data_IF_277258020549
#
_entry.id   IF_277258020549
#
_cell.length_a   1.000
_cell.length_b   1.000
_cell.length_c   1.000
_cell.angle_alpha   90.00
_cell.angle_beta   90.00
_cell.angle_gamma   90.00
#
_symmetry.space_group_name_H-M   'P 1'
#
loop_
_entity.id
_entity.type
_entity.pdbx_description
1 polymer ?
#
# COMPACT_ATOMS: atom_id res chain seq x y z
N UNK A 1 -24.35 5.21 20.17
CA UNK A 1 -24.70 3.99 19.93
C UNK A 1 -23.59 2.82 20.30
N UNK A 2 -23.84 1.63 21.24
CA UNK A 2 -23.12 0.88 21.65
C UNK A 2 -22.48 0.40 20.24
N UNK A 3 -21.32 0.15 20.20
CA UNK A 3 -20.80 -1.03 19.35
C UNK A 3 -20.58 -2.52 20.36
N UNK A 4 -21.46 -3.09 19.08
CA UNK A 4 -21.19 -4.71 19.80
C UNK A 4 -20.09 -5.68 18.78
N UNK A 5 -19.48 -5.48 18.90
CA UNK A 5 -18.10 -6.73 18.53
C UNK A 5 -18.13 -8.17 18.53
N UNK A 6 -18.60 -8.82 17.17
CA UNK A 6 -18.44 -9.80 17.67
C UNK A 6 -17.46 -10.95 16.75
N UNK A 7 -16.45 -11.22 17.15
CA UNK A 7 -15.62 -11.85 16.64
C UNK A 7 -16.09 -13.70 16.53
N UNK A 8 -16.01 -14.38 15.54
CA UNK A 8 -16.43 -15.89 15.96
C UNK A 8 -15.21 -16.73 15.03
N UNK A 9 -14.18 -16.47 15.14
CA UNK A 9 -13.21 -17.78 14.56
C UNK A 9 -13.89 -19.27 15.13
N UNK A 10 -13.71 -19.95 13.87
CA UNK A 10 -13.75 -21.77 13.80
C UNK A 10 -13.32 -22.20 13.07
N UNK A 11 -11.91 -22.89 13.47
CA UNK A 11 -11.42 -23.79 13.05
C UNK A 11 -11.39 -24.74 12.60
N UNK A 12 -11.60 -25.43 11.20
CA UNK A 12 -11.66 -26.84 11.18
C UNK A 12 -10.85 -27.55 10.26
N UNK A 13 -9.78 -28.15 10.67
CA UNK A 13 -8.70 -29.22 10.61
C UNK A 13 -9.28 -30.50 10.73
N UNK A 14 -9.31 -31.24 9.42
CA UNK A 14 -9.64 -32.47 9.44
C UNK A 14 -8.59 -33.19 8.11
N UNK A 15 -7.49 -33.67 8.56
CA UNK A 15 -6.92 -34.58 7.74
C UNK A 15 -7.46 -35.70 7.11
N UNK A 16 -7.39 -36.34 6.00
CA UNK A 16 -7.97 -37.62 5.29
C UNK A 16 -6.46 -38.49 4.78
N UNK A 17 -5.39 -38.74 5.39
CA UNK A 17 -4.59 -39.79 4.56
C UNK A 17 -5.58 -41.44 4.39
N UNK A 18 -4.92 -41.87 3.18
CA UNK A 18 -5.32 -43.20 2.42
C UNK A 18 -5.47 -43.00 1.16
N UNK A 19 -4.58 -43.80 0.48
CA UNK A 19 -4.23 -44.90 0.59
C UNK A 19 -3.25 -45.80 -0.84
N UNK A 20 -2.30 -46.65 -0.59
CA UNK A 20 -1.96 -47.82 -1.52
C UNK A 20 -1.90 -47.15 -2.75
N UNK A 21 -0.75 -47.43 -3.84
CA UNK A 21 -0.16 -49.15 -3.73
C UNK A 21 -1.16 -50.19 -4.97
N UNK A 22 0.48 -50.09 -6.04
CA UNK A 22 -0.35 -50.78 -7.17
C UNK A 22 1.10 -50.88 -8.11
N UNK A 23 1.57 -51.72 -8.11
CA UNK A 23 2.57 -52.18 -8.76
C UNK A 23 1.98 -52.39 -10.66
N UNK A 24 3.23 -52.83 -11.43
CA UNK A 24 3.44 -53.97 -12.48
C UNK A 24 2.59 -53.39 -13.85
N UNK A 25 2.89 -53.56 -14.83
CA UNK A 25 4.44 -54.04 -15.20
C UNK A 25 4.63 -53.45 -17.01
N UNK A 26 5.80 -54.05 -16.89
CA UNK A 26 6.87 -53.32 -18.50
C UNK A 26 6.06 -54.06 -19.46
N UNK A 27 5.98 -53.31 -20.92
CA UNK A 27 6.57 -54.06 -22.08
C UNK A 27 5.75 -53.81 -23.01
N UNK A 28 6.55 -53.22 -24.39
CA UNK A 28 6.30 -53.35 -25.99
C UNK A 28 5.62 -52.09 -26.79
N UNK A 29 6.78 -51.02 -26.79
CA UNK A 29 6.58 -50.11 -27.88
C UNK A 29 6.79 -51.02 -29.43
N UNK A 30 6.83 -50.39 -30.63
CA UNK A 30 6.78 -49.24 -31.12
C UNK A 30 6.09 -48.39 -32.42
N UNK A 31 5.90 -47.47 -32.49
CA UNK A 31 6.10 -46.80 -34.05
C UNK A 31 5.46 -45.19 -34.04
N UNK A 32 5.96 -44.24 -34.60
CA UNK A 32 6.40 -43.37 -34.31
C UNK A 32 5.43 -42.37 -34.83
N UNK A 33 4.62 -41.18 -34.23
CA UNK A 33 4.52 -39.94 -34.58
C UNK A 33 5.24 -38.51 -34.33
N UNK A 34 5.76 -37.67 -34.83
CA UNK A 34 6.27 -36.84 -34.85
C UNK A 34 5.73 -35.75 -34.17
N UNK A 35 6.14 -35.24 -33.17
CA UNK A 35 5.71 -34.27 -32.18
C UNK A 35 6.82 -33.21 -31.93
N UNK A 36 6.57 -32.09 -32.42
CA UNK A 36 7.94 -31.39 -32.42
C UNK A 36 8.56 -30.77 -31.37
N UNK A 37 10.28 -30.72 -31.39
CA UNK A 37 10.98 -30.65 -30.39
C UNK A 37 10.56 -29.21 -29.40
N UNK A 38 10.62 -29.53 -28.01
CA UNK A 38 10.49 -28.53 -27.00
C UNK A 38 11.89 -27.57 -27.43
N UNK A 39 11.50 -26.30 -27.13
CA UNK A 39 12.50 -25.33 -26.78
C UNK A 39 11.98 -24.63 -25.81
N UNK A 40 12.38 -24.68 -24.77
CA UNK A 40 12.92 -24.17 -23.54
C UNK A 40 13.59 -22.95 -23.74
N UNK A 41 13.24 -21.49 -23.66
CA UNK A 41 13.61 -20.08 -23.38
C UNK A 41 12.72 -18.93 -22.95
N UNK A 42 11.87 -18.79 -21.59
CA UNK A 42 12.84 -18.36 -20.65
C UNK A 42 14.13 -17.64 -21.33
N UNK A 43 13.13 -16.07 -21.83
CA UNK A 43 13.76 -14.91 -22.01
C UNK A 43 12.64 -14.20 -22.37
N UNK A 44 11.66 -13.36 -21.99
CA UNK A 44 11.65 -11.91 -21.35
C UNK A 44 10.76 -11.40 -20.25
N UNK A 45 11.32 -12.08 -18.67
CA UNK A 45 11.06 -11.85 -17.82
C UNK A 45 12.79 -10.27 -17.71
N UNK A 46 12.53 -9.87 -18.65
CA UNK A 46 13.63 -8.38 -18.93
C UNK A 46 12.77 -7.27 -19.37
N UNK A 47 11.81 -7.07 -19.03
CA UNK A 47 11.22 -5.80 -18.63
C UNK A 47 11.68 -5.03 -17.90
N UNK A 48 12.98 -4.82 -18.11
CA UNK A 48 13.49 -3.45 -17.57
C UNK A 48 13.21 -2.59 -16.26
N UNK A 49 13.59 -2.75 -15.01
CA UNK A 49 14.03 -2.11 -14.00
C UNK A 49 14.00 -0.51 -14.40
N UNK A 50 13.09 -0.36 -15.45
CA UNK A 50 12.68 1.05 -15.63
C UNK A 50 12.26 1.59 -14.97
N UNK A 51 12.62 2.61 -13.78
CA UNK A 51 11.92 3.20 -12.30
C UNK A 51 10.46 3.42 -12.94
N UNK A 52 9.39 2.51 -12.47
CA UNK A 52 8.00 1.83 -12.93
C UNK A 52 8.05 3.81 -12.55
N UNK A 53 7.48 4.60 -13.26
CA UNK A 53 6.94 6.12 -12.87
C UNK A 53 5.27 5.94 -12.11
N UNK A 54 4.96 6.31 -11.19
CA UNK A 54 3.46 6.00 -10.77
C UNK A 54 2.61 7.56 -11.28
N UNK A 55 1.50 7.29 -11.90
CA UNK A 55 0.82 8.80 -12.03
C UNK A 55 -0.05 9.07 -10.70
N UNK A 56 -0.55 10.12 -10.45
CA UNK A 56 -1.33 10.41 -9.59
C UNK A 56 -2.74 9.88 -9.40
N UNK A 57 -3.41 9.45 -10.55
CA UNK A 57 -4.61 8.81 -10.98
C UNK A 57 -4.31 6.87 -9.95
N UNK A 58 -2.90 6.78 -10.52
CA UNK A 58 -2.62 5.20 -9.82
C UNK A 58 -2.59 5.32 -8.33
N UNK A 59 -1.88 6.42 -7.43
CA UNK A 59 -1.44 6.73 -6.04
C UNK A 59 -3.21 6.67 -5.36
N UNK A 60 -4.23 7.59 -6.11
CA UNK A 60 -5.14 7.98 -5.94
C UNK A 60 -6.16 6.53 -6.02
N UNK A 61 -6.18 5.84 -6.82
CA UNK A 61 -6.91 4.28 -6.80
C UNK A 61 -6.52 3.70 -5.61
N UNK A 62 -4.78 3.52 -5.27
CA UNK A 62 -4.46 3.03 -3.68
C UNK A 62 -5.01 3.43 -2.91
N UNK A 63 -5.25 4.90 -2.48
CA UNK A 63 -5.91 5.70 -1.68
C UNK A 63 -7.39 5.05 -1.62
N UNK A 64 -8.46 5.31 -2.69
CA UNK A 64 -9.80 5.12 -2.68
C UNK A 64 -10.10 3.61 -2.02
N UNK A 65 -8.76 2.78 -2.48
CA UNK A 65 -9.35 1.71 -2.06
C UNK A 65 -9.62 1.38 -0.70
N UNK A 66 -8.82 1.98 0.59
CA UNK A 66 -8.64 1.99 1.78
C UNK A 66 -9.39 3.42 2.22
N UNK A 67 -9.90 3.91 1.81
CA UNK A 67 -10.31 5.44 2.23
C UNK A 67 -11.36 5.42 3.05
N UNK A 68 -11.17 5.79 4.09
CA UNK A 68 -13.12 5.92 4.93
C UNK A 68 -13.94 7.31 4.53
N UNK A 69 -15.07 6.68 4.63
CA UNK A 69 -16.03 7.78 4.51
C UNK A 69 -15.92 9.38 4.84
N UNK A 70 -14.92 9.26 6.20
CA UNK A 70 -15.31 10.47 6.67
C UNK A 70 -13.86 11.48 6.27
N UNK A 71 -12.84 10.57 5.28
CA UNK A 71 -12.34 11.29 4.80
C UNK A 71 -12.50 11.91 3.71
N UNK A 72 -12.18 13.58 3.75
CA UNK A 72 -12.07 14.61 2.74
C UNK A 72 -10.70 14.64 2.05
N UNK A 73 -10.84 14.37 0.32
CA UNK A 73 -9.10 14.37 0.11
C UNK A 73 -8.94 15.76 0.02
N UNK A 74 -7.76 16.54 0.19
CA UNK A 74 -7.62 17.63 -0.01
C UNK A 74 -6.56 17.85 -1.42
N UNK A 75 -5.42 17.15 -1.24
CA UNK A 75 -3.88 17.24 -2.17
C UNK A 75 -3.47 15.60 -2.23
N UNK A 76 -2.52 15.51 -3.42
CA UNK A 76 -1.75 14.55 -3.81
C UNK A 76 -0.37 14.36 -4.14
N UNK A 77 0.43 13.71 -3.38
CA UNK A 77 1.82 13.68 -4.31
C UNK A 77 2.55 12.54 -4.82
N UNK A 78 2.60 12.25 -6.13
CA UNK A 78 3.57 11.18 -6.35
C UNK A 78 5.20 11.18 -6.15
N UNK A 79 5.39 9.66 -6.00
CA UNK A 79 7.26 9.91 -6.02
C UNK A 79 7.43 8.55 -5.50
N UNK A 80 8.73 8.24 -6.01
CA UNK A 80 9.12 6.77 -5.84
C UNK A 80 10.21 6.43 -4.46
N UNK A 81 9.78 6.44 -3.01
CA UNK A 81 11.09 6.18 -2.25
C UNK A 81 11.34 4.14 -2.22
N UNK A 82 12.41 4.32 -3.20
CA UNK A 82 13.13 3.01 -2.92
C UNK A 82 13.07 2.41 -1.55
N UNK A 83 13.61 3.19 -0.32
CA UNK A 83 13.93 2.93 0.96
C UNK A 83 12.80 2.29 1.51
N UNK A 84 11.55 2.58 1.37
CA UNK A 84 10.11 2.53 1.91
C UNK A 84 9.17 1.81 0.71
N UNK A 85 9.40 1.29 -0.27
CA UNK A 85 8.34 1.04 -1.12
C UNK A 85 7.59 2.31 -1.27
N UNK A 86 7.22 3.17 -1.19
CA UNK A 86 6.47 4.06 -0.87
C UNK A 86 6.27 4.84 -2.53
N UNK A 87 5.21 5.53 -3.08
CA UNK A 87 5.17 5.84 -4.29
C UNK A 87 4.05 6.89 -4.64
N UNK A 88 3.57 6.99 -3.20
CA UNK A 88 2.70 8.70 -2.93
C UNK A 88 2.27 8.43 -1.82
N UNK A 89 1.71 9.90 -1.92
CA UNK A 89 0.82 10.15 -0.53
C UNK A 89 -0.03 10.91 -1.16
N UNK A 90 -1.41 11.32 0.00
CA UNK A 90 -2.34 11.60 -0.32
C UNK A 90 -2.87 12.78 1.08
N UNK A 91 -2.95 14.12 1.16
CA UNK A 91 -3.53 15.09 2.19
C UNK A 91 -4.90 14.82 2.47
N UNK A 92 -5.59 14.84 3.49
CA UNK A 92 -6.70 14.66 3.37
C UNK A 92 -7.06 15.39 4.65
N UNK A 93 -8.49 15.79 5.19
CA UNK A 93 -9.34 16.71 6.15
C UNK A 93 -10.08 15.13 6.48
N UNK A 94 -9.43 14.83 8.09
CA UNK A 94 -10.77 13.71 8.64
C UNK A 94 -11.83 14.56 9.12
N UNK A 95 -13.00 14.73 8.09
CA UNK A 95 -14.42 15.46 8.86
C UNK A 95 -15.35 14.89 10.21
N UNK A 96 -14.91 13.92 10.67
CA UNK A 96 -15.05 13.58 12.10
C UNK A 96 -14.86 14.43 13.14
N UNK A 97 -13.54 14.48 13.29
CA UNK A 97 -12.37 15.44 14.32
C UNK A 97 -12.17 16.59 13.62
N UNK A 98 -12.17 16.79 12.26
CA UNK A 98 -11.58 18.31 12.06
C UNK A 98 -10.21 18.27 11.62
N UNK A 99 -9.49 17.15 11.49
CA UNK A 99 -7.90 17.20 11.48
C UNK A 99 -7.04 16.87 10.38
N UNK A 100 -6.77 17.70 9.84
CA UNK A 100 -5.51 16.91 8.92
C UNK A 100 -4.75 15.23 9.21
N UNK A 101 -4.56 14.85 7.90
CA UNK A 101 -4.01 13.34 8.06
C UNK A 101 -3.19 13.32 6.56
N UNK A 102 -2.40 12.13 6.64
CA UNK A 102 -1.79 12.04 5.84
C UNK A 102 -1.47 10.19 5.27
N UNK A 103 -2.26 9.50 4.29
CA UNK A 103 -2.29 8.26 4.27
C UNK A 103 -0.66 8.19 2.82
N UNK A 104 0.30 7.24 3.51
CA UNK A 104 1.58 7.07 2.21
C UNK A 104 0.91 5.57 2.00
N UNK A 105 1.18 5.37 0.56
CA UNK A 105 0.87 4.47 -0.19
C UNK A 105 1.94 3.77 -0.61
N UNK A 106 1.66 2.42 -0.57
CA UNK A 106 3.26 1.59 -0.82
C UNK A 106 2.72 0.88 -1.99
N UNK A 107 3.63 0.50 -2.73
CA UNK A 107 3.76 -0.06 -4.61
C UNK A 107 2.80 -1.40 -3.83
N UNK A 108 3.07 -1.95 -3.45
CA UNK A 108 2.45 -3.30 -2.36
C UNK A 108 1.08 -3.24 -2.41
N UNK A 109 0.24 -1.60 -2.76
CA UNK A 109 -1.05 -1.51 -2.01
C UNK A 109 -1.35 -1.10 -0.89
N UNK A 110 -0.27 -1.17 0.01
CA UNK A 110 -0.69 -0.68 1.38
C UNK A 110 -1.14 0.86 1.73
N UNK A 111 -1.77 0.93 2.09
CA UNK A 111 -2.37 2.55 2.85
C UNK A 111 -1.50 2.53 4.62
N UNK A 112 -1.10 3.60 4.51
CA UNK A 112 -0.18 3.81 5.75
C UNK A 112 -0.63 5.15 6.18
N UNK A 113 -1.25 5.21 7.38
CA UNK A 113 -1.52 6.99 7.95
C UNK A 113 -1.25 7.58 9.04
N UNK A 114 -1.29 8.54 8.63
CA UNK A 114 -0.49 9.68 10.18
C UNK A 114 -1.10 10.25 10.36
N UNK A 115 -1.97 10.94 11.53
CA UNK A 115 -2.62 12.12 11.61
C UNK A 115 -2.15 13.41 12.24
N UNK A 116 -1.74 14.55 12.34
CA UNK A 116 -1.72 15.78 12.70
C UNK A 116 -2.82 16.21 13.59
N UNK A 117 -2.35 16.80 14.71
CA UNK A 117 -3.63 17.25 15.66
C UNK A 117 -3.93 18.86 15.56
N UNK A 118 -4.09 19.02 14.32
CA UNK A 118 -4.39 20.60 13.84
C UNK A 118 -5.27 20.86 12.61
N UNK A 119 -6.15 21.54 12.11
CA UNK A 119 -7.09 21.61 11.05
C UNK A 119 -5.96 22.14 9.86
N UNK A 120 -6.29 21.37 8.36
CA UNK A 120 -5.62 21.86 7.06
C UNK A 120 -6.39 23.32 7.01
N UNK A 121 -4.74 24.27 6.40
CA UNK A 121 -4.70 25.50 5.86
C UNK A 121 -6.33 25.17 4.73
N UNK A 122 -6.30 26.77 4.51
CA UNK A 122 -7.38 26.86 3.22
C UNK A 122 -6.23 26.81 1.64
N UNK A 123 -5.13 26.78 1.85
CA UNK A 123 -4.43 26.56 0.58
C UNK A 123 -2.96 25.63 1.64
N UNK A 124 -3.04 24.05 1.87
CA UNK A 124 -1.90 23.93 2.61
C UNK A 124 -0.67 23.61 1.68
N UNK A 125 -0.97 23.65 0.63
CA UNK A 125 0.49 23.30 -0.26
C UNK A 125 1.32 21.56 0.32
N UNK A 126 1.05 21.02 -0.67
CA UNK A 126 1.55 18.95 -0.15
C UNK A 126 2.53 19.08 -1.14
N UNK A 127 3.62 19.04 -0.37
CA UNK A 127 5.16 18.59 -1.23
C UNK A 127 5.50 17.22 -0.48
N UNK A 128 6.41 16.64 -1.17
CA UNK A 128 7.18 15.36 -0.90
C UNK A 128 8.73 16.17 -0.76
N UNK A 129 9.20 15.89 0.41
CA UNK A 129 10.74 15.96 1.12
C UNK A 129 11.84 15.47 0.95
N UNK A 130 11.24 14.01 0.34
CA UNK A 130 12.21 12.77 0.75
C UNK A 130 12.49 11.41 1.79
N UNK A 131 12.56 10.68 1.98
CA UNK A 131 13.00 10.03 3.19
C UNK A 131 11.36 9.45 3.80
N UNK A 132 10.39 9.41 3.15
CA UNK A 132 8.60 9.13 3.75
C UNK A 132 8.67 10.59 4.16
N UNK A 133 9.01 12.07 4.25
CA UNK A 133 8.33 12.78 4.27
C UNK A 133 7.53 13.97 3.72
N UNK A 134 6.66 14.15 4.40
CA UNK A 134 5.95 15.48 3.62
C UNK A 134 5.65 16.46 4.45
N UNK A 135 5.45 17.35 3.66
CA UNK A 135 5.24 19.21 4.07
C UNK A 135 4.00 19.85 3.72
N UNK A 136 3.03 20.11 4.59
CA UNK A 136 2.12 20.97 4.31
C UNK A 136 1.48 21.80 5.38
N UNK A 137 0.24 22.35 4.89
CA UNK A 137 0.08 23.71 6.06
C UNK A 137 -0.78 23.68 6.71
N UNK A 138 -0.99 23.98 8.61
CA UNK A 138 -2.25 23.33 8.94
C UNK A 138 -2.09 25.31 9.60
N UNK A 139 -3.75 24.72 10.53
CA UNK A 139 -4.36 26.35 11.51
C UNK A 139 -4.23 25.65 12.49
N UNK A 140 -3.18 26.31 13.18
CA UNK A 140 -2.92 25.93 14.89
C UNK A 140 -4.19 26.53 16.03
N UNK A 141 -4.11 26.48 16.82
CA UNK A 141 -5.31 26.90 17.53
C UNK A 141 -5.16 27.97 17.93
N UNK A 142 -4.06 28.97 17.64
CA UNK A 142 -4.06 30.14 17.22
C UNK A 142 -4.75 30.88 16.52
N UNK A 143 -4.92 30.40 15.94
CA UNK A 143 -5.99 30.49 14.17
C UNK A 143 -4.37 30.83 13.24
N UNK A 144 -3.35 30.68 13.66
CA UNK A 144 -1.92 31.26 12.80
C UNK A 144 -1.78 29.64 11.49
N UNK A 145 -1.06 30.20 10.51
CA UNK A 145 -1.17 28.81 9.76
C UNK A 145 0.60 28.80 9.59
N UNK A 146 0.74 27.46 9.70
CA UNK A 146 2.03 27.32 10.26
C UNK A 146 2.81 26.02 9.24
N UNK A 147 3.72 26.20 9.00
CA UNK A 147 4.59 24.32 7.71
C UNK A 147 4.15 23.56 8.74
N UNK A 148 4.03 22.38 8.47
CA UNK A 148 3.72 20.98 9.38
C UNK A 148 4.55 19.99 8.31
N UNK A 149 5.57 18.87 8.91
CA UNK A 149 5.67 17.69 8.47
C UNK A 149 5.51 16.46 9.23
N UNK A 150 4.77 15.98 8.03
CA UNK A 150 4.75 14.26 8.80
C UNK A 150 5.66 13.42 8.14
N UNK A 151 6.33 12.53 8.89
CA UNK A 151 6.99 11.51 8.50
C UNK A 151 6.96 10.01 8.87
N UNK A 152 6.83 9.18 7.75
CA UNK A 152 6.59 7.65 8.11
C UNK A 152 8.07 6.93 7.91
N UNK A 153 8.37 6.30 9.19
CA UNK A 153 9.57 4.84 9.15
C UNK A 153 8.89 3.57 9.41
N UNK A 154 9.24 2.64 8.00
CA UNK A 154 8.95 1.49 7.88
C UNK A 154 10.06 0.71 8.51
N UNK A 155 9.86 -0.04 9.19
CA UNK A 155 10.94 -1.34 9.64
C UNK A 155 10.25 -2.54 10.22
N UNK A 156 10.58 -3.14 8.88
CA UNK A 156 9.77 -4.27 8.60
C UNK A 156 8.37 -4.24 8.74
N UNK A 157 7.95 -4.87 9.94
CA UNK A 157 6.31 -4.38 10.20
C UNK A 157 5.94 -3.37 11.22
N UNK A 158 7.02 -2.90 11.68
CA UNK A 158 6.98 -1.76 12.80
C UNK A 158 6.47 -0.34 11.74
N UNK A 159 5.51 0.29 11.38
CA UNK A 159 5.22 1.69 11.30
C UNK A 159 5.48 2.51 12.35
N UNK A 160 5.87 3.79 12.14
CA UNK A 160 6.54 4.71 12.88
C UNK A 160 5.82 5.99 12.30
N UNK A 161 5.01 6.81 13.01
CA UNK A 161 4.71 8.42 12.54
C UNK A 161 5.70 9.12 13.65
N UNK A 162 6.00 10.33 12.94
CA UNK A 162 6.52 11.48 13.39
C UNK A 162 5.70 12.72 12.62
N UNK A 163 5.24 13.80 13.70
CA UNK A 163 4.43 14.91 13.27
C UNK A 163 5.14 16.09 13.88
N UNK A 164 5.30 17.24 13.11
CA UNK A 164 6.53 17.99 13.48
C UNK A 164 5.56 19.54 13.12
N UNK A 165 5.08 20.16 14.28
CA UNK A 165 4.96 21.83 13.68
C UNK A 165 6.30 22.39 13.30
N UNK A 166 6.48 23.44 12.30
CA UNK A 166 7.92 24.39 12.27
C UNK A 166 7.53 26.09 11.90
#
# INVERSE_FOLDING_TARGET
MKRMFALLLSALFALTLAGCGGEEPTESAPAPTSAPPASEQSETASQSEASRIWTEGEVLELYEAEREENWEMADCVTFYDQSSGLVGAVLFRNSDTQTAGVAFLGADGACRMGGADAQLADEPGFEYLGDGTVTFKVKGEDGKVRSHTMSITIEGVNVTFKSVDK
#
